data_IF_277220005754
#
_entry.id   IF_277220005754
#
_cell.length_a   1.000
_cell.length_b   1.000
_cell.length_c   1.000
_cell.angle_alpha   90.00
_cell.angle_beta   90.00
_cell.angle_gamma   90.00
#
_symmetry.space_group_name_H-M   'P 1'
#
loop_
_entity.id
_entity.type
_entity.pdbx_description
1 polymer ?
#
# COMPACT_ATOMS: atom_id res chain seq x y z
N UNK A 1 34.62 57.20 -47.45
CA UNK A 1 35.06 56.58 -46.83
C UNK A 1 33.44 55.76 -46.03
N UNK A 2 33.18 54.53 -46.39
CA UNK A 2 32.00 53.90 -46.05
C UNK A 2 32.60 52.59 -44.90
N UNK A 3 31.38 53.05 -43.85
CA UNK A 3 31.61 51.88 -42.96
C UNK A 3 30.52 51.46 -42.62
N UNK A 4 31.00 49.95 -43.20
CA UNK A 4 29.80 48.81 -42.86
C UNK A 4 29.35 48.22 -41.54
N UNK A 5 28.24 48.47 -41.17
CA UNK A 5 27.87 47.66 -40.19
C UNK A 5 27.54 46.31 -40.12
N UNK A 6 28.33 45.67 -39.53
CA UNK A 6 27.70 44.16 -39.41
C UNK A 6 26.96 44.17 -38.04
N UNK A 7 25.53 43.42 -38.38
CA UNK A 7 24.86 42.90 -37.59
C UNK A 7 24.74 41.18 -37.14
N UNK A 8 25.22 41.28 -35.94
CA UNK A 8 25.21 39.97 -35.21
C UNK A 8 24.10 39.61 -34.71
N UNK A 9 23.55 38.12 -35.51
CA UNK A 9 22.63 37.68 -35.20
C UNK A 9 22.77 36.29 -33.92
N UNK A 10 22.22 37.28 -32.80
CA UNK A 10 22.34 36.23 -31.87
C UNK A 10 21.15 34.99 -31.72
N UNK A 11 21.83 33.78 -31.87
CA UNK A 11 20.40 32.71 -32.06
C UNK A 11 20.32 32.45 -30.08
N UNK A 12 19.47 32.45 -29.81
CA UNK A 12 19.25 32.01 -28.33
C UNK A 12 18.64 30.64 -28.16
N UNK A 13 19.57 28.99 -27.79
CA UNK A 13 19.52 28.23 -27.60
C UNK A 13 18.33 28.11 -26.62
N UNK A 14 16.90 27.93 -27.00
CA UNK A 14 16.22 27.80 -25.73
C UNK A 14 16.20 26.45 -25.02
N UNK A 15 16.83 25.84 -24.28
CA UNK A 15 17.21 24.73 -23.41
C UNK A 15 15.84 24.57 -22.78
N UNK A 16 14.92 23.32 -23.49
CA UNK A 16 13.77 22.93 -22.68
C UNK A 16 14.64 21.83 -21.70
N UNK A 17 14.44 22.09 -20.30
CA UNK A 17 14.60 21.33 -19.67
C UNK A 17 13.68 20.50 -19.41
N UNK A 18 13.29 18.94 -19.75
CA UNK A 18 12.34 18.29 -19.29
C UNK A 18 12.64 17.79 -17.98
N UNK A 19 11.34 18.50 -16.92
CA UNK A 19 11.55 17.91 -15.76
C UNK A 19 11.18 16.72 -15.43
N UNK A 20 12.45 15.31 -15.58
CA UNK A 20 11.58 13.74 -15.19
C UNK A 20 11.38 14.35 -14.11
N UNK A 21 10.45 13.76 -13.64
CA UNK A 21 9.79 13.82 -11.92
C UNK A 21 9.62 12.69 -11.60
N UNK A 22 11.13 12.40 -10.86
CA UNK A 22 11.98 11.18 -10.16
C UNK A 22 11.19 11.10 -9.07
N UNK A 23 10.29 9.74 -9.11
CA UNK A 23 9.73 9.35 -7.90
C UNK A 23 10.68 9.39 -7.10
N UNK A 24 10.61 10.39 -6.15
CA UNK A 24 11.25 10.23 -4.78
C UNK A 24 11.38 9.02 -3.95
N UNK A 25 12.68 8.59 -3.37
CA UNK A 25 12.03 6.77 -2.38
C UNK A 25 11.50 7.19 -1.68
N UNK A 26 10.88 6.28 -1.64
CA UNK A 26 9.47 5.82 -0.57
C UNK A 26 9.84 5.58 0.81
N UNK A 27 9.03 6.72 1.67
CA UNK A 27 9.34 7.81 2.87
C UNK A 27 8.39 5.83 3.58
N UNK A 28 9.00 5.69 4.62
CA UNK A 28 8.71 4.57 5.48
C UNK A 28 9.28 5.07 6.97
N UNK A 29 8.22 4.89 8.18
CA UNK A 29 7.98 5.25 9.29
C UNK A 29 9.53 4.58 9.84
N UNK A 30 10.48 5.66 10.67
CA UNK A 30 11.57 4.90 11.53
C UNK A 30 11.33 3.89 12.53
N UNK A 31 9.84 3.71 13.39
CA UNK A 31 9.59 3.23 14.25
C UNK A 31 10.11 1.35 13.84
N UNK A 32 10.27 0.90 14.73
CA UNK A 32 10.34 -0.96 14.37
C UNK A 32 9.54 -1.46 15.68
N UNK A 33 7.85 -1.52 15.31
CA UNK A 33 7.11 -2.11 16.26
C UNK A 33 7.00 -3.39 15.95
N UNK A 34 7.67 -4.65 16.95
CA UNK A 34 7.17 -6.02 16.69
C UNK A 34 5.51 -6.06 16.55
N UNK A 35 5.31 -7.25 16.14
CA UNK A 35 3.90 -7.85 16.39
C UNK A 35 2.72 -7.67 17.55
N UNK A 36 3.49 -7.92 18.33
CA UNK A 36 3.14 -8.81 20.15
C UNK A 36 3.22 -6.74 20.78
N UNK A 37 3.48 -6.07 20.03
CA UNK A 37 3.17 -4.78 20.74
C UNK A 37 2.39 -3.78 19.91
N UNK A 38 1.93 -3.99 18.52
CA UNK A 38 0.53 -3.53 17.79
C UNK A 38 -0.09 -2.94 18.31
N UNK A 39 -0.65 -2.54 18.92
CA UNK A 39 -1.97 -1.80 19.37
C UNK A 39 -2.89 -1.04 18.09
N UNK A 40 -4.15 -1.24 17.62
CA UNK A 40 -4.80 -0.62 16.24
C UNK A 40 -4.43 0.83 16.54
N UNK A 41 -4.39 1.37 17.45
CA UNK A 41 -3.33 2.95 17.36
C UNK A 41 -2.62 3.17 16.72
N UNK A 42 -1.72 2.60 17.04
CA UNK A 42 0.05 2.19 16.60
C UNK A 42 0.20 1.90 14.62
N UNK A 43 -0.97 0.56 14.41
CA UNK A 43 -1.70 0.35 13.79
C UNK A 43 -2.28 1.55 12.31
N UNK A 44 -3.01 2.22 12.89
CA UNK A 44 -3.54 3.57 12.45
C UNK A 44 -2.81 4.55 11.93
N UNK A 45 -2.17 5.20 12.98
CA UNK A 45 -1.38 5.75 12.62
C UNK A 45 0.25 5.70 11.94
N UNK A 46 0.70 4.35 12.11
CA UNK A 46 1.75 4.18 11.15
C UNK A 46 1.50 3.80 9.44
N UNK A 47 0.11 3.51 9.27
CA UNK A 47 -0.45 3.46 7.79
C UNK A 47 -0.72 4.18 7.35
N UNK A 48 -1.37 5.19 8.23
CA UNK A 48 -1.69 6.65 7.59
C UNK A 48 -0.15 7.61 7.74
N UNK A 49 0.58 7.28 8.36
CA UNK A 49 1.64 8.38 8.25
C UNK A 49 2.88 7.95 6.99
N UNK A 50 2.70 6.70 6.85
CA UNK A 50 3.14 6.01 5.21
C UNK A 50 2.02 6.46 4.16
N UNK A 51 1.06 7.14 3.99
CA UNK A 51 0.31 7.22 3.32
C UNK A 51 0.84 8.87 2.88
N UNK A 52 0.22 9.28 4.29
CA UNK A 52 1.21 11.32 3.92
C UNK A 52 2.31 11.27 3.20
N UNK A 53 3.44 10.53 4.11
CA UNK A 53 4.64 10.94 3.34
C UNK A 53 4.99 10.40 2.07
N UNK A 54 4.27 9.76 1.65
CA UNK A 54 4.44 9.30 -0.06
C UNK A 54 3.18 9.37 -1.19
N UNK A 55 3.00 10.74 -0.93
CA UNK A 55 1.89 11.73 -2.16
C UNK A 55 0.87 12.42 -1.19
N UNK A 56 0.53 12.59 0.32
CA UNK A 56 0.02 13.37 0.97
C UNK A 56 -1.17 12.74 0.99
N UNK A 57 -1.58 11.54 0.38
CA UNK A 57 -2.42 10.81 0.40
C UNK A 57 -3.63 10.82 1.74
N UNK A 58 -5.13 10.72 1.69
CA UNK A 58 -6.12 10.83 3.10
C UNK A 58 -5.73 9.73 3.81
N UNK A 59 -5.94 10.08 4.96
CA UNK A 59 -5.88 9.18 6.14
C UNK A 59 -7.19 8.00 5.75
N UNK A 60 -7.00 6.65 6.35
CA UNK A 60 -7.91 5.48 6.26
C UNK A 60 -8.04 5.64 8.07
N UNK A 61 -9.65 4.95 7.76
CA UNK A 61 -10.24 4.76 9.00
C UNK A 61 -10.17 2.99 9.36
N UNK A 62 -9.98 2.81 10.57
CA UNK A 62 -9.99 0.97 10.78
C UNK A 62 -11.17 0.47 10.67
N UNK A 63 -10.99 -0.38 10.29
CA UNK A 63 -12.73 -1.32 10.26
C UNK A 63 -12.27 -2.69 10.61
N UNK A 64 -12.85 -3.09 11.59
CA UNK A 64 -12.82 -4.51 12.23
C UNK A 64 -13.63 -5.50 11.61
N UNK A 65 -14.65 -5.32 10.33
CA UNK A 65 -14.65 -6.21 9.70
C UNK A 65 -13.30 -6.74 8.51
N UNK A 66 -13.05 -5.68 7.60
CA UNK A 66 -11.73 -6.06 7.55
C UNK A 66 -10.68 -6.56 7.62
N UNK A 67 -10.59 -6.06 9.10
CA UNK A 67 -9.88 -7.07 10.25
C UNK A 67 -9.74 -8.19 10.13
N UNK A 68 -11.28 -8.81 10.81
CA UNK A 68 -11.90 -10.07 10.63
C UNK A 68 -11.13 -10.73 9.40
N UNK A 69 -11.12 -10.18 8.10
CA UNK A 69 -10.96 -11.26 6.47
C UNK A 69 -9.83 -11.07 6.98
N UNK A 70 -8.98 -10.20 7.28
CA UNK A 70 -7.70 -10.04 7.49
C UNK A 70 -7.03 -11.59 8.42
N UNK A 71 -7.79 -11.50 9.52
CA UNK A 71 -7.00 -12.51 10.75
C UNK A 71 -7.74 -14.17 9.60
N UNK A 72 -8.63 -13.97 9.58
CA UNK A 72 -9.24 -15.43 8.07
C UNK A 72 -7.68 -15.48 7.32
N UNK A 73 -7.60 -14.55 6.38
CA UNK A 73 -6.36 -14.91 5.52
C UNK A 73 -5.04 -15.24 6.03
N UNK A 74 -4.54 -14.49 7.67
CA UNK A 74 -3.37 -14.96 7.87
C UNK A 74 -3.01 -16.22 8.86
N UNK A 75 -4.33 -16.55 8.96
CA UNK A 75 -4.56 -17.86 9.63
C UNK A 75 -4.74 -19.05 8.49
N UNK A 76 -4.51 -18.79 7.25
CA UNK A 76 -4.82 -19.78 6.27
C UNK A 76 -3.58 -19.66 5.65
N UNK A 77 -2.26 -18.74 5.55
CA UNK A 77 -1.05 -18.87 5.22
C UNK A 77 -0.76 -19.31 6.26
N UNK A 78 -0.33 -19.03 7.05
CA UNK A 78 0.30 -20.10 8.19
C UNK A 78 -0.14 -21.34 8.39
N UNK A 79 -1.52 -21.78 8.40
CA UNK A 79 -1.77 -23.29 8.02
C UNK A 79 -1.19 -23.86 7.18
N UNK A 80 -1.29 -23.38 5.93
CA UNK A 80 -0.82 -23.86 4.56
C UNK A 80 0.88 -23.41 4.19
N UNK A 81 1.61 -22.93 4.68
CA UNK A 81 3.03 -22.13 5.03
C UNK A 81 3.05 -21.33 3.58
N UNK A 82 2.19 -20.61 2.61
CA UNK A 82 1.78 -20.21 1.19
C UNK A 82 1.35 -18.79 1.84
N UNK A 83 2.18 -18.09 0.79
CA UNK A 83 2.05 -16.63 0.88
C UNK A 83 1.02 -16.02 -0.52
N UNK A 84 -0.56 -16.42 -0.44
CA UNK A 84 -1.30 -16.44 -1.45
C UNK A 84 -2.65 -15.72 -1.21
N UNK A 85 -3.27 -15.38 -2.15
CA UNK A 85 -4.80 -14.77 -2.08
C UNK A 85 -5.64 -15.57 -2.07
N UNK A 86 -5.59 -16.28 -2.39
CA UNK A 86 -6.52 -17.44 -2.70
C UNK A 86 -6.15 -18.93 -1.59
N UNK A 87 -6.64 -19.17 -1.24
CA UNK A 87 -5.89 -20.26 -0.71
C UNK A 87 -7.57 -20.95 -0.18
N UNK A 88 -8.30 -21.47 -0.84
CA UNK A 88 -9.52 -22.17 -0.75
C UNK A 88 -10.64 -20.63 -0.66
N UNK A 89 -10.06 -19.68 0.20
CA UNK A 89 -11.43 -18.82 0.47
C UNK A 89 -10.65 -17.15 -0.58
N UNK A 90 -11.43 -16.89 -1.40
CA UNK A 90 -10.81 -15.58 -2.21
C UNK A 90 -11.44 -14.48 -1.37
N UNK A 91 -10.37 -13.32 -1.54
CA UNK A 91 -10.41 -11.93 -0.85
C UNK A 91 -11.86 -11.96 -0.46
N UNK A 92 -12.42 -11.53 -1.58
CA UNK A 92 -13.95 -11.09 -1.42
C UNK A 92 -14.99 -11.78 -0.56
N UNK A 93 -14.78 -13.26 -0.83
CA UNK A 93 -15.39 -14.34 -0.21
C UNK A 93 -15.02 -14.29 1.70
N UNK A 94 -14.02 -14.07 1.97
CA UNK A 94 -13.54 -13.56 3.08
C UNK A 94 -14.52 -12.19 3.71
N UNK A 95 -14.26 -10.96 3.18
CA UNK A 95 -14.87 -9.89 3.29
C UNK A 95 -16.23 -9.76 3.72
N UNK A 96 -17.09 -10.60 2.72
CA UNK A 96 -18.60 -11.33 2.71
C UNK A 96 -18.76 -11.82 3.88
N UNK A 97 -17.97 -12.85 4.29
CA UNK A 97 -18.17 -13.60 5.64
C UNK A 97 -18.21 -12.57 6.88
N UNK A 98 -17.42 -11.60 6.83
CA UNK A 98 -16.84 -10.38 7.88
C UNK A 98 -17.82 -9.51 7.79
N UNK A 99 -18.74 -9.41 7.02
CA UNK A 99 -19.88 -8.97 6.69
C UNK A 99 -19.73 -7.16 6.08
N UNK A 100 -18.80 -7.47 5.32
CA UNK A 100 -17.91 -6.22 5.02
C UNK A 100 -18.59 -5.75 2.91
N UNK A 101 -18.99 -4.60 3.14
CA UNK A 101 -20.25 -4.13 2.03
C UNK A 101 -18.82 -2.95 1.30
N UNK A 102 -18.21 -3.22 0.08
CA UNK A 102 -17.72 -2.25 -0.52
C UNK A 102 -16.69 -2.88 -1.21
N UNK A 103 -15.91 -2.06 -2.06
CA UNK A 103 -14.88 -2.48 -3.07
C UNK A 103 -13.52 -2.59 -2.00
N UNK A 104 -13.06 -3.48 -2.45
CA UNK A 104 -11.53 -3.64 -1.60
C UNK A 104 -9.97 -3.98 -2.52
N UNK A 105 -8.92 -3.82 -1.60
CA UNK A 105 -7.88 -3.63 -2.42
C UNK A 105 -7.12 -4.98 -1.10
N UNK A 106 -6.19 -5.64 -1.60
CA UNK A 106 -5.79 -6.79 -0.45
C UNK A 106 -4.02 -6.34 -0.96
N UNK A 107 -3.33 -6.13 0.00
CA UNK A 107 -1.83 -6.71 0.22
C UNK A 107 -1.53 -7.50 1.48
N UNK A 108 -0.54 -8.47 0.82
CA UNK A 108 -0.18 -9.50 2.40
C UNK A 108 1.49 -9.62 1.76
N UNK A 109 1.93 -10.02 2.77
CA UNK A 109 3.39 -10.20 2.84
C UNK A 109 3.73 -11.25 3.64
N UNK A 110 4.94 -11.57 3.65
CA UNK A 110 5.67 -12.50 4.30
C UNK A 110 7.19 -12.82 4.65
N UNK A 111 7.61 -12.60 6.03
CA UNK A 111 9.16 -13.03 6.40
C UNK A 111 9.19 -11.40 6.63
N UNK A 112 8.60 -10.09 7.04
CA UNK A 112 8.91 -9.10 7.47
C UNK A 112 8.55 -9.03 8.81
N UNK A 113 9.51 -8.43 9.97
CA UNK A 113 9.03 -9.06 11.51
C UNK A 113 9.06 -7.47 12.15
N UNK A 114 8.21 -6.30 11.34
CA UNK A 114 7.60 -5.13 11.60
C UNK A 114 6.76 -4.64 10.48
N UNK A 115 5.71 -3.95 10.99
CA UNK A 115 4.67 -3.41 10.36
C UNK A 115 5.53 -2.33 9.08
N UNK A 116 6.54 -1.54 9.61
CA UNK A 116 7.30 -0.90 8.71
C UNK A 116 7.53 -1.57 7.49
N UNK A 117 8.55 -3.06 8.05
CA UNK A 117 9.27 -3.44 6.67
C UNK A 117 7.78 -4.23 5.52
N UNK A 118 6.91 -4.82 6.18
CA UNK A 118 5.56 -4.88 5.64
C UNK A 118 5.32 -3.47 4.37
N UNK A 119 5.08 -2.39 4.96
CA UNK A 119 5.28 -1.08 4.35
C UNK A 119 6.04 -0.96 3.61
N UNK A 120 7.11 -1.02 3.54
CA UNK A 120 8.51 -0.81 2.87
C UNK A 120 7.87 -1.87 1.56
N UNK A 121 8.01 -2.81 1.87
CA UNK A 121 7.82 -3.87 1.06
C UNK A 121 6.92 -3.86 -0.12
N UNK A 122 5.39 -3.26 0.45
CA UNK A 122 4.15 -2.84 -0.34
C UNK A 122 4.50 -1.53 -1.25
N UNK A 123 5.40 -0.61 -0.54
CA UNK A 123 5.63 0.60 -1.59
C UNK A 123 6.43 0.30 -2.77
N UNK A 124 7.72 -0.69 -2.82
CA UNK A 124 8.49 -0.95 -3.71
C UNK A 124 7.46 -2.17 -4.28
N UNK A 125 6.72 -2.41 -4.27
CA UNK A 125 5.80 -3.37 -5.47
C UNK A 125 4.42 -2.30 -6.03
N UNK A 126 4.84 -1.94 -7.20
CA UNK A 126 3.61 -1.17 -8.06
C UNK A 126 2.17 -1.47 -7.80
N UNK A 127 1.84 -2.65 -7.75
CA UNK A 127 0.40 -3.26 -7.20
C UNK A 127 0.03 -3.13 -5.87
N UNK A 128 1.16 -3.57 -4.72
CA UNK A 128 0.47 -2.99 -4.10
C UNK A 128 1.07 -1.40 -3.39
N UNK A 129 2.00 -1.10 -3.77
CA UNK A 129 1.55 0.63 -3.70
C UNK A 129 0.59 1.17 -4.45
N UNK A 130 -0.43 0.58 -5.19
CA UNK A 130 -1.25 0.90 -5.61
C UNK A 130 -2.55 1.20 -4.65
N UNK A 131 -2.36 -0.17 -4.02
CA UNK A 131 -3.53 -0.65 -3.26
C UNK A 131 -3.66 0.13 -1.83
N UNK A 132 -2.05 0.17 -1.15
CA UNK A 132 -1.80 1.07 -0.36
C UNK A 132 -2.01 2.39 -0.07
N UNK A 133 -1.86 3.20 -1.56
CA UNK A 133 -2.03 4.92 -1.62
C UNK A 133 -2.88 5.12 -2.15
N UNK A 134 -4.16 3.97 -2.80
CA UNK A 134 -5.39 4.73 -3.55
C UNK A 134 -6.12 5.75 -2.74
N UNK A 135 -6.64 6.77 -2.78
CA UNK A 135 -7.76 7.77 -2.27
C UNK A 135 -8.93 6.99 -2.70
N UNK A 136 -9.80 6.16 -3.39
CA UNK A 136 -10.23 5.63 -3.64
C UNK A 136 -11.06 4.73 -2.25
N UNK A 137 -9.94 4.12 -1.51
CA UNK A 137 -10.09 3.39 -0.59
C UNK A 137 -10.60 4.49 0.64
N UNK A 138 -11.44 4.40 1.84
CA UNK A 138 -11.66 4.92 3.07
C UNK A 138 -11.42 4.42 4.14
N UNK A 139 -11.32 3.19 4.04
CA UNK A 139 -11.09 2.42 5.25
C UNK A 139 -9.98 1.25 5.23
N UNK A 140 -9.41 0.77 5.80
CA UNK A 140 -8.61 -0.38 6.35
C UNK A 140 -8.79 -1.03 7.78
N UNK A 141 -8.19 -2.72 7.06
CA UNK A 141 -7.85 -3.13 8.15
C UNK A 141 -6.53 -4.22 7.87
N UNK A 142 -6.16 -4.85 9.04
CA UNK A 142 -4.85 -5.25 9.04
C UNK A 142 -4.38 -6.88 10.03
N UNK A 143 -4.39 -7.70 10.01
CA UNK A 143 -3.87 -8.41 10.68
C UNK A 143 -2.46 -9.10 10.03
N UNK A 144 -1.96 -9.53 11.14
CA UNK A 144 -0.66 -10.51 11.55
C UNK A 144 -0.57 -12.01 11.84
N UNK A 145 0.07 -12.91 12.14
CA UNK A 145 0.27 -14.24 12.59
C UNK A 145 1.96 -14.60 11.75
N UNK A 146 2.38 -15.05 13.46
CA UNK A 146 3.58 -16.15 13.52
C UNK A 146 3.19 -17.76 13.21
N UNK A 147 3.75 -18.07 12.79
CA UNK A 147 3.63 -19.39 12.63
C UNK A 147 4.80 -19.94 14.21
N UNK A 148 4.01 -21.17 14.20
CA UNK A 148 4.50 -21.06 15.61
C UNK A 148 6.19 -21.85 15.73
N UNK A 149 6.83 -21.75 16.95
CA UNK A 149 8.83 -21.67 16.35
C UNK A 149 9.11 -22.80 16.55
N UNK A 150 8.16 -24.19 16.58
CA UNK A 150 8.54 -25.40 16.85
C UNK A 150 8.17 -26.14 15.33
N UNK A 151 7.53 -25.26 14.23
CA UNK A 151 7.20 -25.75 13.09
C UNK A 151 8.21 -24.93 11.78
N UNK A 152 8.37 -25.81 10.41
CA UNK A 152 9.38 -24.76 9.98
C UNK A 152 8.54 -24.32 9.29
N UNK A 153 8.74 -23.27 8.46
CA UNK A 153 8.47 -22.22 7.89
C UNK A 153 9.07 -21.71 6.50
N UNK A 154 8.74 -21.18 5.57
CA UNK A 154 9.30 -20.27 4.66
C UNK A 154 9.36 -18.84 4.91
N UNK A 155 8.50 -18.11 5.61
CA UNK A 155 8.28 -17.16 5.85
C UNK A 155 8.39 -16.77 7.54
N UNK A 156 7.62 -17.41 8.37
CA UNK A 156 7.51 -17.33 9.98
C UNK A 156 6.68 -16.85 10.03
N UNK A 157 6.32 -15.33 9.71
CA UNK A 157 5.23 -14.70 10.03
C UNK A 157 4.48 -14.11 8.25
N UNK A 158 3.42 -13.56 8.90
CA UNK A 158 2.18 -13.12 7.92
C UNK A 158 1.58 -12.12 7.74
N UNK A 159 1.41 -11.09 7.18
CA UNK A 159 0.86 -10.05 7.31
C UNK A 159 -0.18 -10.07 6.03
N UNK A 160 -1.62 -9.40 6.40
CA UNK A 160 -2.37 -8.68 5.59
C UNK A 160 -2.96 -7.81 5.70
N UNK A 161 -3.28 -6.67 4.99
CA UNK A 161 -3.64 -5.49 4.59
C UNK A 161 -5.08 -5.55 3.67
N UNK A 162 -5.85 -5.24 4.45
CA UNK A 162 -7.32 -5.08 3.30
C UNK A 162 -7.90 -3.31 3.28
N UNK A 163 -7.50 -2.92 2.24
CA UNK A 163 -8.39 -1.67 2.06
C UNK A 163 -9.98 -1.95 1.36
N UNK A 164 -10.32 -0.86 1.93
CA UNK A 164 -12.30 -0.92 1.67
C UNK A 164 -12.70 0.29 0.93
N UNK A 165 -13.83 0.51 0.45
CA UNK A 165 -14.20 1.51 -0.10
C UNK A 165 -15.36 1.69 -0.95
N UNK A 166 -15.98 2.64 -1.30
CA UNK A 166 -17.36 2.60 -1.80
C UNK A 166 -17.11 2.29 -3.20
N UNK A 167 -18.27 1.68 -3.47
CA UNK A 167 -18.48 1.04 -4.98
C UNK A 167 -18.02 2.16 -6.09
N UNK A 168 -19.03 3.05 -5.63
CA UNK A 168 -18.99 4.06 -6.99
C UNK A 168 -17.92 4.92 -7.17
N UNK A 169 -16.54 4.99 -6.09
CA UNK A 169 -15.72 5.59 -6.44
C UNK A 169 -14.58 4.63 -7.51
N UNK A 170 -15.23 3.21 -7.91
CA UNK A 170 -14.64 2.35 -9.02
C UNK A 170 -15.54 2.62 -9.72
N UNK A 171 -16.58 3.13 -10.19
CA UNK A 171 -17.41 3.52 -11.47
C UNK A 171 -16.74 4.43 -12.16
N UNK A 172 -16.53 4.26 -13.33
CA UNK A 172 -16.24 5.05 -14.51
C UNK A 172 -17.05 6.21 -15.07
N UNK A 173 -17.61 7.23 -14.79
CA UNK A 173 -18.35 8.43 -15.13
C UNK A 173 -18.61 8.49 -16.67
N UNK A 174 -18.79 7.67 -17.61
CA UNK A 174 -19.22 8.24 -18.95
C UNK A 174 -20.07 9.14 -18.82
N UNK A 175 -19.70 10.33 -19.63
CA UNK A 175 -20.08 11.79 -19.76
C UNK A 175 -20.42 11.38 -21.33
N UNK A 176 -22.06 11.10 -21.30
CA UNK A 176 -22.23 11.04 -22.97
C UNK A 176 -22.01 12.67 -23.22
#
# INVERSE_FOLDING_TARGET
MSATLVRALAVGLALVLTACASIGPSVVPQTSTPPAQLSQATIVATINEARRANGGHKPLTYNVKLEAACKTQVRLMVEKDQLAHDLGLKPRARTDQAGYIGAIGENLAGGQQTLEGAIDGWLKSPGHRSTLLSDKFVEFGLAVARVPSDRKSRYGIYWCFLAGGPFEAWQTVVVI
#
